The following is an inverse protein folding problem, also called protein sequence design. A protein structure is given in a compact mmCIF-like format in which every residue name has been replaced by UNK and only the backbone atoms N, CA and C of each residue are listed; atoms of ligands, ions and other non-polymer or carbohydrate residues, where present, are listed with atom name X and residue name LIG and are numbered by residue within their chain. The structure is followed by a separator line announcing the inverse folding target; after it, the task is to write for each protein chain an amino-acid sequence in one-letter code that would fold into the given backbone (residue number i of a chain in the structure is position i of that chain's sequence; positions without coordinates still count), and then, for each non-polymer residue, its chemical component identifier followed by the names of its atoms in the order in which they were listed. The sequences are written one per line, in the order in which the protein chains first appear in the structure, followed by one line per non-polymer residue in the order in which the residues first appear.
data_IF_334718179293
#
_entry.id   IF_334718179293
#
_cell.length_a   1.000
_cell.length_b   1.000
_cell.length_c   1.000
_cell.angle_alpha   90.00
_cell.angle_beta   90.00
_cell.angle_gamma   90.00
#
_symmetry.space_group_name_H-M   'P 1'
#
loop_
_entity.id
_entity.type
_entity.pdbx_description
1 polymer ?
#
# COMPACT_ATOMS: atom_id res chain seq x y z
N UNK A 1 -9.91 -30.18 -10.07
CA UNK A 1 -10.14 -28.72 -10.13
C UNK A 1 -10.53 -28.27 -8.60
N UNK A 2 -11.54 -28.64 -8.04
CA UNK A 2 -12.43 -28.46 -7.21
C UNK A 2 -11.86 -28.70 -6.00
N UNK A 3 -10.60 -29.67 -5.52
CA UNK A 3 -9.72 -30.15 -4.22
C UNK A 3 -9.09 -28.63 -3.71
N UNK A 4 -8.45 -28.07 -5.09
CA UNK A 4 -7.81 -26.57 -5.09
C UNK A 4 -8.22 -25.57 -4.56
N UNK A 5 -9.46 -25.64 -4.86
CA UNK A 5 -10.26 -24.52 -5.14
C UNK A 5 -10.56 -24.43 -3.81
N UNK A 6 -10.60 -25.73 -2.73
CA UNK A 6 -11.66 -25.66 -1.50
C UNK A 6 -10.04 -25.62 -0.57
N UNK A 7 -9.03 -26.30 -0.95
CA UNK A 7 -8.16 -26.13 -0.06
C UNK A 7 -7.47 -24.15 0.07
N UNK A 8 -7.93 -23.78 -0.97
CA UNK A 8 -7.24 -22.29 -0.89
C UNK A 8 -8.21 -21.71 -0.23
N UNK A 9 -9.79 -21.86 -0.05
CA UNK A 9 -10.30 -21.16 0.61
C UNK A 9 -10.29 -21.32 1.96
N UNK A 10 -9.95 -22.36 2.67
CA UNK A 10 -9.59 -22.89 3.97
C UNK A 10 -8.87 -22.37 4.16
N UNK A 11 -6.98 -22.38 3.50
CA UNK A 11 -6.16 -21.54 3.85
C UNK A 11 -6.47 -19.73 4.17
N UNK A 12 -7.14 -19.40 3.43
CA UNK A 12 -7.52 -17.92 3.52
C UNK A 12 -8.64 -17.97 4.60
N UNK A 13 -9.41 -19.15 5.07
CA UNK A 13 -10.27 -19.05 6.19
C UNK A 13 -9.54 -18.67 7.27
N UNK A 14 -8.49 -19.72 7.57
CA UNK A 14 -7.17 -19.98 8.67
C UNK A 14 -6.54 -19.01 8.99
N UNK A 15 -5.84 -18.50 7.86
CA UNK A 15 -5.35 -16.79 7.82
C UNK A 15 -5.98 -15.46 8.62
N UNK A 16 -7.25 -15.95 8.12
CA UNK A 16 -8.05 -14.54 8.74
C UNK A 16 -8.63 -15.10 10.22
N UNK A 17 -8.54 -16.31 10.36
CA UNK A 17 -8.77 -16.90 12.22
C UNK A 17 -7.07 -16.42 12.73
N UNK A 18 -6.32 -16.71 12.20
CA UNK A 18 -5.58 -16.44 12.83
C UNK A 18 -4.79 -14.97 13.15
N UNK A 19 -4.91 -14.07 12.28
CA UNK A 19 -5.35 -12.65 12.50
C UNK A 19 -5.91 -12.06 13.48
N UNK A 20 -7.22 -12.40 13.59
CA UNK A 20 -8.04 -12.10 14.28
C UNK A 20 -7.98 -12.61 16.20
N UNK A 21 -7.18 -13.91 16.15
CA UNK A 21 -6.28 -14.19 17.24
C UNK A 21 -5.19 -13.58 18.06
N UNK A 22 -4.47 -12.60 17.04
CA UNK A 22 -3.31 -11.91 16.75
C UNK A 22 -3.97 -10.58 17.74
N UNK A 23 -4.89 -10.32 17.64
CA UNK A 23 -5.06 -8.70 18.16
C UNK A 23 -5.66 -8.98 19.66
N UNK A 24 -5.95 -10.43 20.38
CA UNK A 24 -6.17 -11.03 21.27
C UNK A 24 -4.95 -11.63 22.08
N UNK A 25 -4.29 -10.96 23.31
CA UNK A 25 -2.90 -11.97 23.90
C UNK A 25 -3.38 -12.71 24.65
N UNK A 26 -4.65 -12.97 24.88
CA UNK A 26 -5.06 -14.74 25.07
C UNK A 26 -6.13 -14.57 24.22
N UNK A 27 -6.15 -15.46 23.41
CA UNK A 27 -7.54 -15.51 22.36
C UNK A 27 -8.34 -16.92 22.30
N UNK A 28 -7.69 -18.10 23.47
CA UNK A 28 -8.16 -18.92 23.64
C UNK A 28 -9.24 -19.29 24.78
N UNK A 29 -9.67 -18.28 25.60
CA UNK A 29 -10.75 -17.90 26.31
C UNK A 29 -10.25 -19.10 27.22
N UNK A 30 -9.65 -19.33 27.53
CA UNK A 30 -9.02 -20.71 28.75
C UNK A 30 -7.95 -19.38 30.09
N UNK A 31 -8.22 -19.66 31.18
CA UNK A 31 -8.34 -19.33 32.40
C UNK A 31 -6.20 -19.79 32.67
N UNK A 32 -5.77 -18.73 32.47
CA UNK A 32 -4.48 -17.79 32.03
C UNK A 32 -3.83 -17.38 33.80
N UNK A 33 -2.65 -18.29 34.29
CA UNK A 33 -1.80 -17.75 35.48
C UNK A 33 -1.04 -16.10 34.38
N UNK A 34 -1.63 -14.97 35.14
CA UNK A 34 -1.15 -13.80 34.66
C UNK A 34 0.11 -13.19 35.49
N UNK A 35 0.66 -14.10 36.23
CA UNK A 35 1.99 -13.54 36.79
C UNK A 35 3.08 -14.66 36.35
N UNK A 36 2.72 -15.86 35.49
CA UNK A 36 3.76 -16.82 34.91
C UNK A 36 4.65 -15.95 33.97
N UNK A 37 6.18 -16.23 33.63
CA UNK A 37 6.99 -15.68 32.84
C UNK A 37 6.38 -16.09 31.52
N UNK A 38 5.62 -17.29 31.39
CA UNK A 38 5.12 -17.32 29.79
C UNK A 38 4.17 -16.15 29.66
N UNK A 39 3.32 -15.55 30.39
CA UNK A 39 2.48 -14.52 29.78
C UNK A 39 3.11 -13.22 30.03
N UNK A 40 3.79 -12.88 31.17
CA UNK A 40 4.81 -11.81 30.75
C UNK A 40 5.31 -12.07 29.58
N UNK A 41 6.05 -12.68 29.18
CA UNK A 41 6.71 -12.65 28.24
C UNK A 41 5.56 -12.38 26.22
N UNK A 42 4.77 -13.88 26.35
CA UNK A 42 3.47 -13.35 25.65
C UNK A 42 3.08 -11.38 25.32
N UNK A 43 3.10 -10.98 26.61
CA UNK A 43 2.75 -9.47 26.67
C UNK A 43 4.37 -8.09 26.12
N UNK A 44 4.98 -8.86 26.03
CA UNK A 44 5.91 -7.99 25.50
C UNK A 44 6.15 -8.29 24.04
N UNK A 45 6.08 -9.57 23.96
CA UNK A 45 6.15 -9.69 22.42
C UNK A 45 5.22 -8.75 21.57
N UNK A 46 3.65 -9.29 22.08
CA UNK A 46 2.74 -8.42 21.56
C UNK A 46 2.73 -7.11 21.74
N UNK A 47 3.51 -6.37 23.07
CA UNK A 47 3.80 -4.75 22.72
C UNK A 47 4.63 -4.42 21.60
N UNK A 48 5.66 -5.19 21.62
CA UNK A 48 6.67 -5.22 20.64
C UNK A 48 6.29 -4.98 19.62
N UNK A 49 5.61 -6.47 19.48
CA UNK A 49 4.66 -6.14 17.64
C UNK A 49 3.61 -4.93 17.22
N UNK A 50 2.79 -4.64 18.07
CA UNK A 50 2.30 -3.23 17.90
C UNK A 50 3.41 -2.08 17.93
N UNK A 51 3.97 -2.09 18.40
CA UNK A 51 4.79 -0.92 18.41
C UNK A 51 5.55 -1.23 16.60
N UNK A 52 5.80 -2.46 16.35
CA UNK A 52 6.89 -2.58 14.75
C UNK A 52 5.41 -2.15 13.70
N UNK A 53 4.43 -2.27 14.53
CA UNK A 53 3.49 -2.03 13.07
C UNK A 53 2.80 -0.47 13.21
N UNK A 54 3.08 -0.10 14.15
CA UNK A 54 2.61 1.65 14.32
C UNK A 54 4.15 2.16 13.34
N UNK A 55 5.49 1.58 13.53
CA UNK A 55 6.38 2.18 12.94
C UNK A 55 6.27 1.86 11.49
N UNK A 56 5.78 0.23 11.37
CA UNK A 56 6.06 0.39 9.52
C UNK A 56 4.81 1.00 8.86
N UNK A 57 3.61 1.55 9.87
CA UNK A 57 2.59 1.84 9.21
C UNK A 57 2.60 3.65 9.16
N UNK A 58 3.66 4.19 9.96
CA UNK A 58 4.43 5.60 9.43
C UNK A 58 4.93 5.63 8.69
N UNK A 59 6.10 4.61 8.52
CA UNK A 59 7.25 4.77 7.26
C UNK A 59 6.33 4.74 6.11
N UNK A 60 5.49 3.57 6.11
CA UNK A 60 4.99 3.46 4.66
C UNK A 60 3.83 4.42 4.34
N UNK A 61 3.36 5.33 5.09
CA UNK A 61 2.29 6.83 5.10
C UNK A 61 3.92 7.44 4.50
N UNK A 62 4.85 8.30 4.93
CA UNK A 62 5.71 9.04 4.70
C UNK A 62 6.15 8.45 3.43
N UNK A 63 6.41 7.45 2.77
CA UNK A 63 7.00 6.90 1.61
C UNK A 63 5.48 7.27 0.48
N UNK A 64 4.49 7.33 0.75
CA UNK A 64 3.33 7.75 0.20
C UNK A 64 3.49 9.06 -0.21
N UNK A 65 3.28 9.49 1.04
CA UNK A 65 3.41 11.00 0.68
C UNK A 65 4.68 11.60 0.17
N UNK A 66 5.57 11.09 0.01
CA UNK A 66 6.71 11.56 -0.83
C UNK A 66 6.54 11.36 -1.77
N UNK A 67 6.18 10.28 -2.45
CA UNK A 67 5.44 9.55 -3.74
C UNK A 67 4.55 10.26 -4.78
N UNK A 68 3.29 10.79 -3.47
CA UNK A 68 2.09 11.93 -3.74
C UNK A 68 3.09 13.07 -4.48
N UNK A 69 3.70 13.70 -3.46
CA UNK A 69 4.60 15.10 -3.80
C UNK A 69 5.58 15.00 -5.13
N UNK A 70 5.89 13.67 -5.72
CA UNK A 70 6.75 13.77 -6.36
C UNK A 70 6.30 13.41 -7.70
N UNK A 71 4.97 13.07 -7.52
CA UNK A 71 4.04 12.69 -8.50
C UNK A 71 3.63 14.57 -9.08
N UNK A 72 2.93 14.78 -8.39
CA UNK A 72 2.43 15.94 -8.33
C UNK A 72 3.01 16.97 -8.94
N UNK A 73 4.63 17.16 -8.88
CA UNK A 73 5.19 17.92 -9.53
C UNK A 73 5.22 17.88 -11.03
N UNK A 74 5.71 16.16 -11.07
CA UNK A 74 5.77 15.93 -12.23
C UNK A 74 5.14 16.00 -12.69
N UNK A 75 3.71 15.68 -13.00
CA UNK A 75 2.58 16.10 -13.26
C UNK A 75 2.13 17.60 -13.92
N UNK A 76 2.40 18.51 -12.76
CA UNK A 76 2.59 19.93 -13.58
C UNK A 76 3.71 20.26 -14.14
N UNK A 77 4.82 19.52 -14.68
CA UNK A 77 5.61 19.99 -15.77
C UNK A 77 5.79 19.43 -16.80
N UNK A 78 4.60 17.73 -17.06
CA UNK A 78 4.21 17.02 -17.92
C UNK A 78 3.47 18.35 -18.74
N UNK A 79 1.97 18.75 -17.64
CA UNK A 79 1.42 19.32 -18.43
C UNK A 79 2.12 20.89 -19.02
N UNK A 80 3.28 21.07 -18.69
CA UNK A 80 3.39 22.50 -19.65
C UNK A 80 4.42 21.83 -20.40
N UNK A 81 4.53 20.53 -20.46
CA UNK A 81 5.21 20.04 -21.62
C UNK A 81 4.13 19.36 -22.89
N UNK A 82 3.18 19.32 -22.55
CA UNK A 82 1.98 18.53 -23.49
C UNK A 82 1.46 19.90 -24.33
N UNK A 83 1.57 21.25 -23.29
CA UNK A 83 1.14 22.69 -23.59
C UNK A 83 1.83 22.80 -24.91
N UNK A 84 3.51 23.10 -24.53
CA UNK A 84 4.06 23.29 -25.38
C UNK A 84 4.31 22.56 -26.66
N UNK A 85 4.07 21.46 -26.83
CA UNK A 85 4.18 20.57 -27.79
C UNK A 85 3.14 20.29 -28.54
N UNK A 86 1.70 21.15 -27.95
CA UNK A 86 0.99 21.28 -28.68
C UNK A 86 0.50 22.68 -29.90
N UNK A 87 1.49 23.76 -29.11
CA UNK A 87 1.69 24.71 -29.91
C UNK A 87 2.34 24.29 -31.29
N UNK A 88 3.83 23.48 -31.19
CA UNK A 88 4.19 22.91 -32.13
C UNK A 88 3.97 22.75 -33.21
N UNK A 89 2.80 21.84 -32.51
CA UNK A 89 2.17 20.94 -33.22
C UNK A 89 1.23 21.58 -34.01
N UNK A 90 0.77 23.04 -33.41
CA UNK A 90 0.25 23.62 -34.43
C UNK A 90 0.32 24.51 -35.55
N UNK A 91 1.75 24.88 -35.16
CA UNK A 91 2.54 25.83 -35.99
C UNK A 91 3.12 24.95 -37.31
N UNK A 92 2.91 23.82 -36.88
CA UNK A 92 3.75 23.08 -37.94
C UNK A 92 2.75 22.49 -38.57
N UNK A 93 1.73 22.30 -38.82
CA UNK A 93 -0.16 21.96 -39.23
C UNK A 93 -0.19 23.49 -40.31
N UNK A 94 -0.27 24.83 -39.75
CA UNK A 94 -0.23 25.98 -40.30
C UNK A 94 0.86 25.97 -41.79
N UNK A 95 2.28 25.39 -40.80
CA UNK A 95 3.17 25.53 -41.76
C UNK A 95 3.14 24.92 -43.64
N UNK A 96 2.45 23.49 -42.98
CA UNK A 96 2.53 22.32 -43.74
C UNK A 96 1.46 22.83 -44.81
N UNK A 97 0.05 23.98 -44.35
CA UNK A 97 -1.03 24.34 -45.17
C UNK A 97 -0.36 25.35 -45.99
N UNK A 98 0.05 26.32 -45.56
CA UNK A 98 0.71 27.54 -46.48
C UNK A 98 1.78 26.76 -47.40
N UNK A 99 2.44 25.68 -47.44
CA UNK A 99 3.42 24.75 -48.39
C UNK A 99 2.36 24.05 -49.14
N UNK A 100 1.52 23.50 -48.88
CA UNK A 100 0.49 22.88 -50.08
C UNK A 100 -0.48 23.58 -51.04
N UNK A 101 -0.30 24.99 -50.49
CA UNK A 101 -0.92 26.17 -50.82
C UNK A 101 -0.40 26.88 -51.96
N UNK A 102 1.40 26.94 -51.99
CA UNK A 102 2.34 26.83 -52.71
C UNK A 102 2.57 26.22 -53.71
#
# INVERSE_FOLDING_TARGET
MYCKTLSSQLAAQEEKKLVRKREKLVGDGLPRLLTGDKFYCSVVDHNNAADAEVTARESHQQERDERASLMKAWKEEDAKRLERNEVCRQEYKEELRQWEEE
#
